data_IF_302166640843
#
_entry.id   IF_302166640843
#
_cell.length_a   1.000
_cell.length_b   1.000
_cell.length_c   1.000
_cell.angle_alpha   90.00
_cell.angle_beta   90.00
_cell.angle_gamma   90.00
#
_symmetry.space_group_name_H-M   'P 1'
#
loop_
_entity.id
_entity.type
_entity.pdbx_description
1 polymer ?
#
# COMPACT_ATOMS: atom_id res chain seq x y z
N UNK A 1 -13.53 15.78 -3.73
CA UNK A 1 -11.92 16.92 -3.81
C UNK A 1 -10.70 15.99 -4.81
N UNK A 2 -9.63 16.59 -5.52
CA UNK A 2 -8.77 16.11 -6.33
C UNK A 2 -7.78 16.51 -5.44
N UNK A 3 -6.89 15.37 -5.10
CA UNK A 3 -5.57 16.29 -4.12
C UNK A 3 -4.07 14.78 -5.03
N UNK A 4 -3.38 15.76 -4.57
CA UNK A 4 -1.79 14.94 -4.75
C UNK A 4 -1.23 15.22 -3.92
N UNK A 5 -0.80 14.07 -3.78
CA UNK A 5 -0.01 13.28 -2.52
C UNK A 5 1.53 13.68 -2.57
N UNK A 6 2.45 14.17 -2.30
CA UNK A 6 3.88 13.77 -2.74
C UNK A 6 4.58 13.35 -1.50
N UNK A 7 6.00 12.40 -2.11
CA UNK A 7 6.72 12.12 -1.07
C UNK A 7 7.88 12.52 -1.76
N UNK A 8 8.58 12.98 -0.84
CA UNK A 8 9.88 13.52 -0.99
C UNK A 8 10.88 13.22 -0.24
N UNK A 9 12.16 12.34 -0.23
CA UNK A 9 13.12 11.30 0.44
C UNK A 9 14.48 12.17 0.69
N UNK A 10 15.34 11.85 1.60
CA UNK A 10 16.86 11.58 1.20
C UNK A 10 17.42 10.35 1.40
N UNK A 11 18.20 10.27 0.02
CA UNK A 11 18.81 8.78 -0.11
C UNK A 11 20.50 8.88 0.39
N UNK A 12 20.73 9.78 1.09
CA UNK A 12 22.33 10.03 1.87
C UNK A 12 23.55 9.34 0.76
N UNK A 13 23.00 9.72 -0.42
CA UNK A 13 24.21 9.39 -1.36
C UNK A 13 24.96 10.71 -2.22
N UNK A 14 24.17 11.81 -1.84
CA UNK A 14 24.53 13.06 -2.58
C UNK A 14 24.36 13.18 -3.89
N UNK A 15 25.50 13.84 -4.49
CA UNK A 15 25.61 13.57 -5.99
C UNK A 15 26.68 12.24 -6.70
N UNK A 16 26.34 11.36 -5.45
CA UNK A 16 27.37 9.86 -6.19
C UNK A 16 25.55 8.91 -6.32
N UNK A 17 24.55 9.41 -5.86
CA UNK A 17 23.24 8.55 -6.34
C UNK A 17 23.25 8.19 -7.84
N UNK A 18 22.94 7.03 -7.70
CA UNK A 18 23.17 6.29 -8.89
C UNK A 18 21.64 5.26 -9.17
N UNK A 19 21.00 5.17 -10.09
CA UNK A 19 20.01 4.43 -10.14
C UNK A 19 20.32 3.44 -10.74
N UNK A 20 20.67 1.97 -10.70
CA UNK A 20 20.82 0.59 -10.78
C UNK A 20 19.79 0.20 -12.19
N UNK A 21 18.97 -0.08 -11.23
CA UNK A 21 18.04 -0.69 -12.48
C UNK A 21 16.63 0.07 -11.96
N UNK A 22 14.80 -0.40 -12.63
CA UNK A 22 14.02 -0.01 -12.33
C UNK A 22 12.74 -1.75 -12.65
N UNK A 23 11.58 -1.48 -12.63
CA UNK A 23 10.85 -2.51 -12.54
C UNK A 23 10.33 -3.38 -14.02
N UNK A 24 11.10 -2.08 -14.69
CA UNK A 24 10.79 -2.99 -16.55
C UNK A 24 12.43 -3.15 -16.84
N UNK A 25 13.01 -3.05 -16.01
CA UNK A 25 14.88 -3.62 -16.59
C UNK A 25 15.92 -2.78 -16.93
N UNK A 26 15.28 -1.19 -17.21
CA UNK A 26 16.29 0.00 -17.06
C UNK A 26 16.61 0.78 -16.28
N UNK A 27 17.70 1.62 -16.32
CA UNK A 27 18.06 1.98 -15.08
C UNK A 27 17.41 4.16 -15.11
N UNK A 28 16.41 4.01 -15.57
CA UNK A 28 15.69 5.22 -15.62
C UNK A 28 14.46 4.92 -14.89
N UNK A 29 13.90 6.20 -13.84
CA UNK A 29 12.79 6.53 -13.29
C UNK A 29 11.28 6.81 -14.25
N UNK A 30 10.58 5.57 -14.08
CA UNK A 30 9.86 6.23 -14.63
C UNK A 30 8.02 6.43 -14.29
N UNK A 31 7.24 6.64 -14.25
CA UNK A 31 6.04 6.60 -13.63
C UNK A 31 5.40 5.56 -13.79
N UNK A 32 5.92 4.51 -14.69
CA UNK A 32 4.84 3.29 -15.41
C UNK A 32 6.15 2.34 -13.94
N UNK A 33 6.96 2.91 -14.15
CA UNK A 33 8.03 1.79 -12.91
C UNK A 33 7.21 1.17 -11.30
N UNK A 34 7.02 0.27 -11.08
CA UNK A 34 6.75 -0.26 -9.90
C UNK A 34 7.66 -0.38 -8.73
N UNK A 35 8.63 0.07 -9.08
CA UNK A 35 9.82 -0.05 -7.87
C UNK A 35 11.40 0.91 -8.68
N UNK A 36 12.12 1.58 -7.93
CA UNK A 36 13.28 1.91 -8.44
C UNK A 36 14.29 1.09 -7.62
N UNK A 37 15.67 0.69 -8.12
CA UNK A 37 16.68 1.13 -7.12
C UNK A 37 17.84 1.70 -7.40
N UNK A 38 18.71 2.24 -6.05
CA UNK A 38 19.63 3.35 -6.20
C UNK A 38 21.15 2.53 -5.91
N UNK A 39 22.00 3.13 -5.56
CA UNK A 39 23.65 3.30 -4.91
C UNK A 39 23.93 4.29 -5.18
N UNK A 40 25.11 4.71 -4.36
CA UNK A 40 25.83 5.31 -4.52
C UNK A 40 27.11 4.70 -5.26
N UNK A 41 28.01 5.46 -6.35
CA UNK A 41 28.83 5.56 -6.93
C UNK A 41 29.82 4.72 -6.04
N UNK A 42 30.44 3.77 -6.63
CA UNK A 42 32.01 3.14 -6.00
C UNK A 42 33.14 4.05 -6.17
N UNK A 43 33.60 3.94 -5.12
CA UNK A 43 35.01 4.81 -4.99
C UNK A 43 35.72 3.56 -4.84
N UNK A 44 36.44 3.32 -6.12
CA UNK A 44 37.23 1.83 -6.30
C UNK A 44 36.20 0.81 -5.87
N UNK A 45 36.29 -0.05 -5.08
CA UNK A 45 35.63 -1.53 -4.90
C UNK A 45 34.64 -1.07 -4.06
N UNK A 46 34.26 -0.18 -3.25
CA UNK A 46 33.42 0.38 -2.02
C UNK A 46 32.96 1.42 -1.75
N UNK A 47 31.74 1.26 -1.10
CA UNK A 47 30.98 2.34 -1.05
C UNK A 47 30.02 2.62 -0.09
N UNK A 48 30.15 3.52 0.89
CA UNK A 48 29.90 4.23 1.99
C UNK A 48 27.93 3.77 2.14
N UNK A 49 27.51 3.58 1.47
CA UNK A 49 25.65 3.70 1.45
C UNK A 49 25.40 2.27 0.73
N UNK A 50 24.22 2.58 1.28
CA UNK A 50 23.27 1.10 1.46
C UNK A 50 23.08 1.36 0.06
N UNK A 51 22.45 -0.05 -0.48
CA UNK A 51 21.82 -0.70 -1.73
C UNK A 51 20.43 -0.50 -1.40
N UNK A 52 19.51 1.14 -1.95
CA UNK A 52 18.01 1.05 -1.92
C UNK A 52 17.00 0.71 -2.83
N UNK A 53 16.18 0.50 -2.48
CA UNK A 53 15.23 0.06 -3.26
C UNK A 53 13.66 1.16 -2.80
N UNK A 54 13.05 1.65 -3.90
CA UNK A 54 12.12 2.12 -3.51
C UNK A 54 10.42 1.51 -4.24
N UNK A 55 9.42 1.44 -3.89
CA UNK A 55 8.79 0.55 -4.24
C UNK A 55 7.13 1.40 -4.04
N UNK A 56 7.21 1.51 -5.16
CA UNK A 56 5.68 3.22 -5.32
C UNK A 56 4.41 2.56 -5.39
N UNK A 57 4.58 1.29 -6.07
CA UNK A 57 2.69 0.44 -6.84
C UNK A 57 2.92 -0.70 -7.10
N UNK A 58 2.11 -1.32 -6.50
CA UNK A 58 1.75 -2.75 -7.42
C UNK A 58 0.87 -2.49 -8.83
N UNK A 59 1.48 -3.64 -9.91
CA UNK A 59 0.54 -4.20 -11.03
C UNK A 59 -0.76 -3.63 -10.78
N UNK A 60 -1.49 -2.71 -11.78
CA UNK A 60 -2.78 -2.78 -11.61
C UNK A 60 -3.62 -2.07 -10.71
N UNK A 61 -2.82 -1.60 -9.91
CA UNK A 61 -3.51 -0.22 -8.85
C UNK A 61 -4.11 0.61 -9.49
N UNK A 62 -5.14 1.01 -8.35
CA UNK A 62 -6.50 2.32 -8.95
C UNK A 62 -5.54 3.23 -9.28
N UNK A 63 -5.08 3.83 -8.48
CA UNK A 63 -4.04 5.03 -8.17
C UNK A 63 -2.64 4.72 -8.42
N UNK A 64 -1.62 5.10 -9.59
CA UNK A 64 -0.70 4.89 -10.22
C UNK A 64 0.04 6.37 -9.95
N UNK A 65 1.54 6.30 -9.78
CA UNK A 65 2.40 7.42 -9.95
C UNK A 65 1.96 8.36 -11.50
N UNK A 66 1.14 9.75 -10.42
CA UNK A 66 1.13 11.05 -11.37
C UNK A 66 2.66 11.54 -11.87
N UNK A 67 3.64 11.54 -10.96
CA UNK A 67 4.98 11.68 -11.16
C UNK A 67 5.44 11.78 -10.96
N UNK A 68 7.04 11.79 -11.03
CA UNK A 68 8.36 11.33 -10.73
C UNK A 68 9.45 11.99 -11.04
N UNK A 69 10.50 12.99 -9.97
CA UNK A 69 11.56 13.24 -10.01
C UNK A 69 12.52 12.12 -9.67
N UNK A 70 13.30 11.63 -10.03
CA UNK A 70 14.53 10.72 -9.61
C UNK A 70 15.71 10.59 -10.54
N UNK A 71 16.91 10.90 -10.75
CA UNK A 71 17.74 11.25 -11.35
C UNK A 71 18.88 10.61 -11.01
N UNK A 72 19.76 10.54 -11.64
CA UNK A 72 21.85 10.65 -11.05
C UNK A 72 22.33 11.74 -10.80
N UNK A 73 23.36 11.71 -9.47
CA UNK A 73 23.27 12.78 -9.31
C UNK A 73 22.38 13.91 -8.09
N UNK A 74 20.95 12.84 -7.98
CA UNK A 74 19.91 14.12 -7.07
C UNK A 74 19.65 12.62 -6.21
N UNK A 75 20.01 13.09 -5.15
CA UNK A 75 19.82 12.82 -3.55
C UNK A 75 18.46 12.84 -3.19
N UNK A 76 17.50 14.02 -3.31
CA UNK A 76 16.31 14.44 -2.80
C UNK A 76 15.22 14.02 -3.76
N UNK A 77 14.95 12.58 -4.26
CA UNK A 77 13.78 12.21 -5.10
C UNK A 77 12.43 12.69 -4.59
N UNK A 78 11.41 12.82 -5.52
CA UNK A 78 10.21 13.04 -5.25
C UNK A 78 9.70 12.86 -6.01
N UNK A 79 8.10 12.13 -5.55
CA UNK A 79 7.50 11.25 -6.38
C UNK A 79 5.30 11.45 -6.09
N UNK A 80 4.84 11.20 -6.94
CA UNK A 80 3.45 12.23 -6.37
C UNK A 80 2.44 11.13 -7.18
N UNK A 81 1.02 10.81 -6.31
CA UNK A 81 0.05 10.34 -6.90
C UNK A 81 -1.57 11.38 -6.40
N UNK A 82 -1.63 11.37 -7.63
CA UNK A 82 -3.47 12.27 -7.85
C UNK A 82 -4.00 11.58 -7.78
N UNK A 83 -5.53 11.50 -7.13
CA UNK A 83 -6.81 11.16 -6.62
C UNK A 83 -7.40 11.73 -6.47
N UNK A 84 -8.88 11.03 -6.35
CA UNK A 84 -10.37 12.33 -5.85
C UNK A 84 -10.28 11.39 -4.53
N UNK A 85 -10.98 12.14 -3.55
CA UNK A 85 -11.80 11.48 -2.04
C UNK A 85 -13.17 12.51 -2.46
N UNK A 86 -14.10 11.55 -1.89
CA UNK A 86 -15.62 11.84 -1.90
C UNK A 86 -15.93 12.22 -0.46
N UNK A 87 -16.77 12.47 0.43
CA UNK A 87 -16.94 13.49 1.17
C UNK A 87 -17.05 12.07 2.41
N UNK A 88 -16.21 12.15 3.42
CA UNK A 88 -15.80 10.59 4.19
C UNK A 88 -15.16 9.24 3.34
N UNK A 89 -14.83 9.61 2.47
CA UNK A 89 -13.79 8.73 2.26
C UNK A 89 -12.79 8.35 2.63
N UNK A 90 -11.96 7.21 2.79
CA UNK A 90 -9.87 7.60 3.18
C UNK A 90 -9.79 6.46 2.28
N UNK A 91 -8.79 6.98 1.74
CA UNK A 91 -7.60 6.10 0.57
C UNK A 91 -6.02 6.12 1.46
N UNK A 92 -5.69 4.81 1.31
CA UNK A 92 -4.32 5.01 1.87
C UNK A 92 -3.27 4.51 0.56
N UNK A 93 -2.16 5.59 0.95
CA UNK A 93 -1.02 5.62 -0.36
C UNK A 93 0.32 4.85 0.59
N UNK A 94 0.74 3.79 -0.06
CA UNK A 94 1.62 3.19 0.87
C UNK A 94 3.08 2.67 -0.22
N UNK A 95 4.48 3.15 0.33
CA UNK A 95 5.15 3.39 -0.19
C UNK A 95 6.50 2.63 1.04
N UNK A 96 7.21 1.35 0.34
CA UNK A 96 8.16 0.91 1.00
C UNK A 96 9.84 1.80 -0.22
N UNK A 97 10.35 1.52 1.50
CA UNK A 97 12.36 1.65 1.23
C UNK A 97 12.78 0.32 1.46
N UNK A 98 13.81 0.44 1.03
CA UNK A 98 14.31 -1.57 1.48
C UNK A 98 15.76 -1.18 1.30
N UNK A 99 16.54 -1.56 2.23
CA UNK A 99 17.97 -1.31 2.32
C UNK A 99 18.84 -2.56 2.01
N UNK A 100 19.50 -3.09 1.30
CA UNK A 100 20.27 -4.92 1.27
C UNK A 100 21.66 -4.15 0.53
N UNK A 101 21.81 -5.46 1.10
CA UNK A 101 23.38 -5.83 1.00
C UNK A 101 24.05 -5.78 -0.47
N UNK A 102 23.34 -5.76 -1.87
CA UNK A 102 23.45 -5.93 -2.65
C UNK A 102 22.80 -4.80 -3.63
N UNK A 103 22.73 -4.52 -4.83
CA UNK A 103 22.29 -4.25 -5.90
C UNK A 103 21.12 -5.49 -6.46
N UNK A 104 21.26 -6.66 -6.61
CA UNK A 104 20.62 -7.75 -6.81
C UNK A 104 19.72 -8.25 -5.84
N UNK A 105 20.39 -7.84 -4.47
CA UNK A 105 19.03 -8.01 -3.52
C UNK A 105 18.14 -6.61 -2.90
N UNK A 106 18.68 -5.81 -3.72
CA UNK A 106 17.66 -4.29 -4.01
C UNK A 106 16.69 -4.60 -4.56
N UNK A 107 16.80 -5.18 -6.02
CA UNK A 107 16.11 -5.72 -7.06
C UNK A 107 15.25 -6.57 -6.31
N UNK A 108 15.55 -7.80 -6.53
CA UNK A 108 14.58 -8.82 -5.78
C UNK A 108 13.81 -8.74 -4.22
N UNK A 109 14.22 -7.73 -3.39
CA UNK A 109 13.36 -6.88 -2.74
C UNK A 109 11.96 -6.34 -3.07
N UNK A 110 12.45 -5.29 -3.96
CA UNK A 110 11.72 -4.20 -4.72
C UNK A 110 10.42 -5.22 -5.40
N UNK A 111 10.75 -6.34 -6.03
CA UNK A 111 10.46 -6.78 -6.94
C UNK A 111 8.87 -7.89 -6.03
N UNK A 112 9.47 -8.16 -4.78
CA UNK A 112 8.60 -9.04 -4.21
C UNK A 112 7.55 -7.94 -3.57
N UNK A 113 8.25 -6.94 -3.36
CA UNK A 113 6.93 -6.17 -2.28
C UNK A 113 6.27 -5.41 -3.36
N UNK A 114 6.45 -5.31 -4.68
CA UNK A 114 5.70 -4.56 -5.63
C UNK A 114 4.78 -5.95 -6.37
N UNK A 115 4.83 -6.94 -6.00
CA UNK A 115 4.13 -8.39 -6.72
C UNK A 115 2.76 -8.47 -6.08
N UNK A 116 2.87 -8.68 -4.85
CA UNK A 116 1.39 -9.56 -4.50
C UNK A 116 1.77 -8.67 -2.46
N UNK A 117 0.99 -8.09 -1.94
CA UNK A 117 0.62 -7.46 -0.72
C UNK A 117 0.34 -8.55 0.14
N UNK A 118 0.66 -9.48 0.14
CA UNK A 118 0.57 -10.35 1.84
C UNK A 118 1.00 -10.07 2.89
N UNK A 119 2.64 -10.02 3.02
CA UNK A 119 3.09 -10.13 3.75
C UNK A 119 3.18 -8.78 4.94
N UNK A 120 3.38 -7.53 4.32
CA UNK A 120 3.33 -6.34 4.57
C UNK A 120 2.19 -5.67 4.91
N UNK A 121 1.08 -6.36 5.21
CA UNK A 121 -0.56 -6.34 5.77
C UNK A 121 -0.37 -6.95 6.45
N UNK A 122 0.35 -7.54 7.74
CA UNK A 122 0.56 -8.12 8.76
C UNK A 122 -0.87 -7.26 9.95
N UNK A 123 -0.25 -6.39 10.29
CA UNK A 123 -0.62 -4.98 11.12
C UNK A 123 -1.72 -4.28 10.63
N UNK A 124 -2.50 -4.91 9.21
CA UNK A 124 -3.41 -4.12 8.88
C UNK A 124 -4.89 -4.74 8.79
N UNK A 125 -5.77 -3.77 9.11
CA UNK A 125 -7.14 -4.35 9.74
C UNK A 125 -7.80 -4.71 8.11
N UNK A 126 -8.60 -5.49 7.91
CA UNK A 126 -9.23 -5.68 6.70
C UNK A 126 -10.14 -4.24 5.71
N UNK A 127 -10.20 -3.30 6.33
CA UNK A 127 -10.87 -2.19 6.18
C UNK A 127 -9.82 -1.24 5.92
N UNK A 128 -8.38 -1.54 6.36
CA UNK A 128 -7.35 -0.50 5.82
C UNK A 128 -6.48 -1.43 4.34
N UNK A 129 -6.71 -2.49 4.26
CA UNK A 129 -6.57 -3.07 3.23
C UNK A 129 -7.48 -2.50 1.93
N UNK A 130 -8.91 -2.32 2.14
CA UNK A 130 -9.79 -2.17 1.01
C UNK A 130 -9.51 -0.83 0.68
N UNK A 131 -8.54 0.42 1.37
CA UNK A 131 -8.44 1.46 1.61
C UNK A 131 -7.25 1.53 0.49
N UNK A 132 -6.04 0.68 0.80
CA UNK A 132 -4.88 0.99 0.14
C UNK A 132 -5.57 1.21 -1.68
N UNK A 133 -4.93 2.15 -2.20
CA UNK A 133 -4.85 2.50 -3.39
C UNK A 133 -4.28 2.13 -4.90
N UNK A 134 -2.56 2.09 -4.35
CA UNK A 134 -1.99 2.12 -5.50
C UNK A 134 -0.98 0.35 -5.20
N UNK A 135 -1.98 -0.26 -4.81
CA UNK A 135 -1.69 -1.66 -4.42
C UNK A 135 -2.84 -2.68 -4.97
N UNK A 136 -2.87 -3.46 -5.74
CA UNK A 136 -3.65 -4.28 -5.59
C UNK A 136 -3.62 -5.39 -4.26
N UNK A 137 -4.84 -5.56 -3.25
CA UNK A 137 -4.86 -6.21 -2.42
C UNK A 137 -5.16 -7.34 -2.19
N UNK A 138 -4.80 -8.50 -2.06
CA UNK A 138 -4.91 -10.13 -2.40
C UNK A 138 -6.07 -10.66 -1.31
N UNK A 139 -7.10 -9.39 -0.50
CA UNK A 139 -7.88 -10.25 0.20
C UNK A 139 -8.99 -10.90 -0.48
N UNK A 140 -9.45 -11.60 -0.18
CA UNK A 140 -10.62 -12.17 -0.51
C UNK A 140 -11.78 -11.27 -0.05
N UNK A 141 -12.60 -10.59 -0.56
CA UNK A 141 -13.49 -10.19 -0.11
C UNK A 141 -14.56 -11.04 0.26
N UNK A 142 -14.57 -11.28 1.81
CA UNK A 142 -15.85 -11.43 2.65
C UNK A 142 -16.58 -10.15 2.63
N UNK A 143 -17.38 -10.52 1.82
CA UNK A 143 -18.67 -10.01 1.90
C UNK A 143 -19.34 -10.27 3.10
N UNK A 144 -18.99 -9.37 4.16
CA UNK A 144 -20.03 -9.07 5.51
C UNK A 144 -21.57 -8.75 4.76
N UNK A 145 -22.35 -10.04 4.95
CA UNK A 145 -23.69 -9.96 4.25
C UNK A 145 -24.51 -8.65 5.46
N UNK A 146 -24.69 -7.51 4.67
CA UNK A 146 -25.46 -6.50 4.71
C UNK A 146 -26.88 -6.72 4.95
N UNK A 147 -27.45 -7.35 6.45
CA UNK A 147 -28.68 -6.94 6.46
C UNK A 147 -29.70 -5.64 5.72
N UNK A 148 -30.22 -6.13 4.64
CA UNK A 148 -31.32 -4.92 3.64
C UNK A 148 -32.34 -4.65 4.79
N UNK A 149 -33.10 -3.10 5.08
CA UNK A 149 -33.89 -3.18 6.10
C UNK A 149 -35.18 -4.10 6.31
N UNK A 150 -35.12 -4.87 5.18
CA UNK A 150 -36.33 -6.22 5.65
C UNK A 150 -35.49 -7.44 6.54
N UNK A 151 -34.29 -7.42 6.49
CA UNK A 151 -33.28 -8.42 7.00
C UNK A 151 -33.25 -7.78 8.60
N UNK A 152 -33.08 -6.63 8.20
CA UNK A 152 -33.12 -5.83 9.78
C UNK A 152 -34.46 -5.58 10.79
N UNK A 153 -35.60 -5.39 9.85
CA UNK A 153 -36.62 -5.87 10.70
C UNK A 153 -37.41 -7.14 11.34
N UNK A 154 -37.01 -8.23 10.50
CA UNK A 154 -36.58 -9.49 10.81
C UNK A 154 -36.34 -9.99 11.93
N UNK A 155 -34.94 -9.20 12.45
CA UNK A 155 -34.01 -9.38 13.34
C UNK A 155 -34.56 -8.79 14.37
N UNK A 156 -35.12 -7.82 14.09
CA UNK A 156 -35.84 -6.96 15.81
C UNK A 156 -36.86 -8.07 15.80
N UNK A 157 -37.82 -8.20 15.33
CA UNK A 157 -38.85 -8.97 15.50
C UNK A 157 -38.17 -10.48 15.98
N UNK A 158 -37.67 -11.74 15.74
CA UNK A 158 -37.17 -12.57 16.26
C UNK A 158 -36.35 -11.98 17.48
N UNK A 159 -35.87 -11.01 17.63
CA UNK A 159 -35.13 -10.81 19.12
C UNK A 159 -36.25 -10.36 20.00
N UNK A 160 -37.62 -9.94 19.56
CA UNK A 160 -38.26 -9.37 20.31
C UNK A 160 -39.54 -10.68 20.95
N UNK A 161 -39.67 -11.87 19.86
CA UNK A 161 -40.46 -12.96 19.90
C UNK A 161 -39.61 -13.45 21.30
N UNK A 162 -38.35 -13.90 20.84
CA UNK A 162 -37.24 -14.73 21.99
C UNK A 162 -37.73 -13.71 23.21
N UNK A 163 -37.66 -12.78 23.53
CA UNK A 163 -37.58 -12.03 24.94
C UNK A 163 -39.04 -12.20 25.16
N UNK A 164 -39.88 -12.16 24.63
CA UNK A 164 -41.50 -12.59 25.26
C UNK A 164 -41.56 -13.98 25.78
N UNK A 165 -40.89 -14.88 24.63
CA UNK A 165 -41.03 -16.59 24.95
C UNK A 165 -40.20 -16.87 26.47
N UNK A 166 -39.14 -15.98 26.48
CA UNK A 166 -38.04 -16.21 27.78
C UNK A 166 -39.18 -15.44 29.37
N UNK A 167 -39.94 -14.06 28.95
CA UNK A 167 -40.64 -13.69 30.10
C UNK A 167 -41.86 -14.63 30.36
N UNK A 168 -42.71 -15.01 29.06
CA UNK A 168 -44.08 -16.06 29.58
C UNK A 168 -43.26 -17.32 30.32
N UNK A 169 -42.23 -17.89 29.89
CA UNK A 169 -41.52 -19.25 30.53
C UNK A 169 -41.35 -18.46 31.86
N UNK A 170 -41.02 -17.76 32.27
CA UNK A 170 -40.28 -17.17 33.99
C UNK A 170 -41.54 -17.33 34.64
N UNK A 171 -42.59 -16.71 33.89
CA UNK A 171 -44.18 -16.23 34.47
C UNK A 171 -44.71 -18.04 34.75
N UNK A 172 -44.48 -18.76 33.87
CA UNK A 172 -44.65 -20.42 34.05
C UNK A 172 -44.39 -20.91 35.66
N UNK A 173 -42.74 -20.62 35.76
CA UNK A 173 -42.71 -21.44 36.84
C UNK A 173 -42.00 -20.55 38.05
N UNK A 174 -43.39 -19.24 38.13
CA UNK A 174 -43.54 -18.92 39.51
C UNK A 174 -45.30 -19.33 40.24
#
# INVERSE_FOLDING_TARGET
MTLTAVIANNLGSDSNTVIVTSSNGNATAETTDTWVTTFQSYSGTTSSDPRLGHVFQGPGAAVQLAGINFANGDDNPFWGYTFTLQPGETKIIMNFAVVQPSKAAAAAKSTQLASVFTNGLACTTVAEQTQIANFISAVPIIQVPTLNDAGLVALILGLALAAMKLLLRRRRTA
#
